data_IF_741819699375
#
_entry.id   IF_741819699375
#
_cell.length_a   1.000
_cell.length_b   1.000
_cell.length_c   1.000
_cell.angle_alpha   90.00
_cell.angle_beta   90.00
_cell.angle_gamma   90.00
#
_symmetry.space_group_name_H-M   'P 1'
#
loop_
_entity.id
_entity.type
_entity.pdbx_description
1 polymer ?
#
# COMPACT_ATOMS: atom_id res chain seq x y z
N UNK A 1 -20.54 8.67 -23.41
CA UNK A 1 -19.73 7.09 -23.40
C UNK A 1 -18.59 7.84 -22.27
N UNK A 2 -17.83 6.35 -21.93
CA UNK A 2 -17.13 6.19 -21.21
C UNK A 2 -17.61 6.18 -19.62
N UNK A 3 -18.15 5.28 -18.58
CA UNK A 3 -18.05 4.74 -17.43
C UNK A 3 -18.09 3.01 -17.28
N UNK A 4 -18.07 2.38 -19.02
CA UNK A 4 -18.47 0.84 -18.69
C UNK A 4 -17.13 0.13 -18.38
N UNK A 5 -16.19 0.84 -18.85
CA UNK A 5 -14.75 0.56 -19.16
C UNK A 5 -13.75 -0.44 -17.44
N UNK A 6 -14.23 0.66 -16.13
CA UNK A 6 -14.22 0.02 -14.60
C UNK A 6 -14.42 -1.02 -14.04
N UNK A 7 -15.86 -1.70 -14.82
CA UNK A 7 -16.50 -2.08 -14.44
C UNK A 7 -16.40 -3.73 -15.05
N UNK A 8 -15.60 -3.70 -16.19
CA UNK A 8 -15.11 -5.07 -16.93
C UNK A 8 -13.32 -5.22 -16.08
N UNK A 9 -12.97 -3.96 -15.73
CA UNK A 9 -11.85 -4.29 -14.53
C UNK A 9 -12.01 -4.94 -13.07
N UNK A 10 -13.16 -4.53 -12.56
CA UNK A 10 -13.43 -5.45 -11.62
C UNK A 10 -14.43 -6.37 -11.79
N UNK A 11 -14.59 -7.02 -12.69
CA UNK A 11 -15.26 -8.30 -12.60
C UNK A 11 -14.15 -9.52 -13.36
N UNK A 12 -12.89 -9.03 -13.71
CA UNK A 12 -11.91 -9.99 -13.90
C UNK A 12 -11.05 -10.00 -13.32
N UNK A 13 -11.05 -9.78 -11.69
CA UNK A 13 -10.23 -10.09 -10.32
C UNK A 13 -10.88 -11.20 -9.51
N UNK A 14 -12.21 -12.03 -9.65
CA UNK A 14 -12.87 -12.79 -9.33
C UNK A 14 -12.92 -14.49 -9.85
N UNK A 15 -12.60 -14.48 -10.55
CA UNK A 15 -12.35 -16.14 -11.63
C UNK A 15 -11.21 -16.93 -10.98
N UNK A 16 -10.38 -16.65 -10.19
CA UNK A 16 -9.32 -17.71 -9.88
C UNK A 16 -9.51 -18.02 -8.58
N UNK A 17 -10.69 -18.83 -8.43
CA UNK A 17 -10.85 -20.08 -7.33
C UNK A 17 -11.35 -20.60 -7.83
N UNK A 18 -10.87 -21.87 -8.53
CA UNK A 18 -10.79 -23.25 -8.75
C UNK A 18 -10.19 -24.42 -7.74
N UNK A 19 -11.38 -24.42 -7.52
CA UNK A 19 -11.32 -26.02 -6.48
C UNK A 19 -10.78 -26.81 -7.39
N UNK A 20 -9.60 -27.94 -7.16
CA UNK A 20 -9.86 -29.21 -7.52
C UNK A 20 -9.75 -30.23 -6.51
N UNK A 21 -10.75 -30.87 -6.58
CA UNK A 21 -10.94 -32.24 -5.90
C UNK A 21 -10.80 -32.98 -6.92
N UNK A 22 -9.51 -33.71 -6.40
CA UNK A 22 -9.05 -35.64 -6.82
C UNK A 22 -10.35 -36.95 -6.22
N UNK A 23 -11.12 -37.32 -7.39
CA UNK A 23 -11.85 -38.27 -6.42
C UNK A 23 -10.87 -39.89 -6.17
N UNK A 24 -11.26 -40.44 -5.20
CA UNK A 24 -10.64 -41.68 -4.51
C UNK A 24 -12.09 -42.50 -4.07
N UNK A 25 -12.64 -43.38 -4.84
CA UNK A 25 -12.76 -44.59 -4.56
C UNK A 25 -13.30 -45.23 -3.34
N UNK A 26 -14.18 -45.44 -2.72
CA UNK A 26 -14.55 -46.31 -1.81
C UNK A 26 -13.42 -47.44 -1.77
N UNK A 27 -13.22 -47.89 -0.51
CA UNK A 27 -12.87 -49.40 -0.35
C UNK A 27 -12.94 -50.09 1.46
N UNK A 28 -13.85 -50.32 1.34
CA UNK A 28 -14.36 -50.98 2.97
C UNK A 28 -13.01 -51.57 3.56
N UNK A 29 -12.91 -51.64 5.16
CA UNK A 29 -12.77 -52.13 5.78
C UNK A 29 -11.15 -52.74 6.40
N UNK A 30 -11.66 -53.15 8.22
CA UNK A 30 -10.32 -53.39 9.15
C UNK A 30 -9.95 -52.04 9.93
N UNK A 31 -10.72 -52.06 11.17
CA UNK A 31 -10.72 -51.86 12.48
C UNK A 31 -9.08 -52.09 12.90
N UNK A 32 -8.40 -50.85 13.47
CA UNK A 32 -7.22 -50.93 14.33
C UNK A 32 -7.26 -50.02 14.99
N UNK A 33 -7.24 -50.12 16.32
CA UNK A 33 -6.97 -49.00 17.55
C UNK A 33 -5.83 -48.62 17.28
N UNK A 34 -5.31 -47.60 16.93
CA UNK A 34 -3.74 -47.31 16.70
C UNK A 34 -4.05 -46.00 17.43
N UNK A 35 -3.45 -45.60 18.67
CA UNK A 35 -3.32 -44.62 19.61
C UNK A 35 -2.89 -43.72 18.37
N UNK A 36 -3.54 -42.77 18.11
CA UNK A 36 -3.16 -41.02 17.80
C UNK A 36 -2.21 -41.54 19.30
N UNK A 37 -1.06 -41.17 18.87
CA UNK A 37 -0.27 -39.90 19.68
C UNK A 37 -0.29 -38.99 18.57
N UNK A 38 -1.37 -38.01 19.72
CA UNK A 38 -1.08 -36.64 19.08
C UNK A 38 0.03 -36.09 19.33
N UNK A 39 1.16 -36.13 18.49
CA UNK A 39 2.83 -35.38 18.75
C UNK A 39 1.80 -33.90 18.15
N UNK A 40 1.62 -33.65 19.26
CA UNK A 40 1.59 -32.20 19.20
C UNK A 40 2.99 -31.50 19.27
N UNK A 41 3.64 -31.57 18.45
CA UNK A 41 4.65 -30.24 18.45
C UNK A 41 4.46 -29.04 18.07
N UNK A 42 3.90 -28.31 18.63
CA UNK A 42 3.92 -27.25 18.69
C UNK A 42 5.18 -26.27 18.37
N UNK A 43 6.21 -26.65 16.96
CA UNK A 43 7.16 -26.60 16.98
C UNK A 43 7.33 -25.00 16.77
N UNK A 44 7.52 -24.68 17.90
CA UNK A 44 7.60 -23.13 18.29
C UNK A 44 9.00 -22.40 17.11
N UNK A 45 8.48 -21.28 16.21
CA UNK A 45 9.44 -21.46 15.10
C UNK A 45 10.66 -20.59 15.93
N UNK A 46 11.83 -21.09 16.04
CA UNK A 46 13.06 -20.24 16.63
C UNK A 46 13.28 -19.03 16.41
N UNK A 47 13.14 -17.91 17.14
CA UNK A 47 13.70 -16.49 17.16
C UNK A 47 14.59 -16.12 16.50
N UNK A 48 14.35 -15.73 15.13
CA UNK A 48 15.45 -15.31 14.13
C UNK A 48 15.75 -13.71 15.00
N UNK A 49 16.81 -13.26 15.88
CA UNK A 49 17.00 -11.77 15.99
C UNK A 49 17.98 -10.99 14.84
N UNK A 50 17.76 -11.72 13.71
CA UNK A 50 18.35 -10.64 12.78
C UNK A 50 17.48 -10.52 11.88
N UNK A 51 16.34 -11.18 11.91
CA UNK A 51 15.12 -10.22 11.11
C UNK A 51 14.66 -9.49 10.52
N UNK A 52 14.50 -8.25 12.01
CA UNK A 52 13.84 -7.15 12.05
C UNK A 52 15.10 -5.69 11.08
N UNK A 53 16.74 -6.14 11.25
CA UNK A 53 17.66 -5.46 11.02
C UNK A 53 17.30 -5.74 9.22
N UNK A 54 17.23 -7.10 8.74
CA UNK A 54 17.42 -7.61 7.49
C UNK A 54 16.19 -6.98 6.75
N UNK A 55 14.85 -7.56 7.01
CA UNK A 55 13.63 -6.10 6.73
C UNK A 55 13.76 -5.13 6.56
N UNK A 56 14.59 -4.30 7.77
CA UNK A 56 14.90 -2.56 7.50
C UNK A 56 15.63 -2.44 6.43
N UNK A 57 17.04 -3.42 6.19
CA UNK A 57 17.84 -3.44 5.37
C UNK A 57 17.21 -3.96 3.91
N UNK A 58 16.83 -4.71 3.87
CA UNK A 58 15.73 -4.62 2.39
C UNK A 58 14.64 -3.18 2.30
N UNK A 59 14.04 -3.33 2.75
CA UNK A 59 13.53 -2.08 2.50
C UNK A 59 14.32 -0.78 2.54
N UNK A 60 15.40 -0.49 2.89
CA UNK A 60 16.78 0.48 2.57
C UNK A 60 16.83 0.42 1.33
N UNK A 61 17.11 -0.97 0.58
CA UNK A 61 17.70 -0.96 -0.83
C UNK A 61 16.32 -0.58 -1.76
N UNK A 62 15.31 -1.32 -1.84
CA UNK A 62 13.92 -0.99 -2.55
C UNK A 62 12.77 -0.86 -1.51
N UNK A 63 11.94 0.19 -1.79
CA UNK A 63 10.78 0.13 -1.25
C UNK A 63 9.81 -0.81 -1.09
N UNK A 64 9.46 -1.55 -0.65
CA UNK A 64 8.47 -2.35 -0.09
C UNK A 64 9.00 -4.02 -0.14
N UNK A 65 10.36 -3.96 -0.17
CA UNK A 65 10.89 -5.23 -0.36
C UNK A 65 11.08 -5.45 1.49
N UNK A 66 11.29 -4.93 2.41
CA UNK A 66 11.02 -5.60 3.44
C UNK A 66 9.58 -6.08 4.24
N UNK A 67 8.49 -5.80 3.46
CA UNK A 67 7.12 -6.10 3.50
C UNK A 67 7.11 -7.43 2.51
N UNK A 68 7.83 -7.54 1.68
CA UNK A 68 8.05 -8.85 0.77
C UNK A 68 8.73 -10.05 1.40
N UNK A 69 9.85 -9.74 2.21
CA UNK A 69 10.05 -10.01 3.17
C UNK A 69 10.15 -11.17 3.96
N UNK A 70 8.60 -10.07 5.33
CA UNK A 70 7.95 -10.27 5.86
C UNK A 70 6.75 -10.94 5.57
N UNK A 71 6.61 -11.36 4.48
CA UNK A 71 5.72 -11.73 3.86
C UNK A 71 3.84 -10.85 3.66
N UNK A 72 4.27 -9.94 3.88
CA UNK A 72 2.84 -8.42 3.90
C UNK A 72 3.02 -7.98 2.40
N UNK A 73 2.75 -8.43 1.44
CA UNK A 73 2.20 -7.88 0.11
C UNK A 73 1.44 -7.03 -0.31
N UNK A 74 0.48 -7.15 0.39
CA UNK A 74 -0.78 -6.26 0.20
C UNK A 74 -0.11 -4.70 0.83
N UNK A 75 0.79 -4.38 1.91
CA UNK A 75 1.52 -3.38 1.85
C UNK A 75 2.14 -2.63 0.88
N UNK A 76 3.04 -3.48 -0.23
CA UNK A 76 3.45 -2.76 -1.29
C UNK A 76 3.12 -1.74 -2.27
N UNK A 77 1.80 -1.92 -2.63
CA UNK A 77 1.27 -0.98 -3.15
C UNK A 77 0.71 0.32 -2.45
N UNK A 78 0.14 0.04 -1.60
CA UNK A 78 0.90 1.67 -0.83
C UNK A 78 2.05 2.06 -0.19
N UNK A 79 3.14 1.63 -0.04
CA UNK A 79 4.17 2.32 0.01
C UNK A 79 4.16 2.96 -1.41
N UNK A 80 4.15 1.98 -2.59
CA UNK A 80 4.02 2.86 -3.95
C UNK A 80 3.74 4.07 -4.01
N UNK A 81 2.40 4.43 -3.77
CA UNK A 81 1.06 4.85 -3.57
C UNK A 81 1.82 6.23 -3.15
N UNK A 82 1.85 5.96 -1.78
CA UNK A 82 2.83 7.12 -1.55
C UNK A 82 3.76 7.75 -1.80
N UNK A 83 4.62 7.06 -2.46
CA UNK A 83 6.09 7.44 -2.96
C UNK A 83 5.53 8.01 -4.33
N UNK A 84 4.70 7.37 -4.94
CA UNK A 84 4.05 8.24 -6.31
C UNK A 84 3.59 9.28 -6.77
N UNK A 85 2.65 9.47 -5.11
CA UNK A 85 2.77 10.87 -4.91
C UNK A 85 3.34 11.75 -4.69
N UNK A 86 4.10 11.30 -3.62
CA UNK A 86 5.65 12.61 -3.23
C UNK A 86 6.28 12.68 -4.80
N UNK A 87 6.54 11.75 -5.66
CA UNK A 87 7.32 11.61 -6.42
C UNK A 87 6.61 13.01 -7.71
N UNK A 88 5.19 12.78 -7.97
CA UNK A 88 4.52 13.08 -8.86
C UNK A 88 4.07 14.75 -8.09
N UNK A 89 3.85 15.03 -7.01
CA UNK A 89 3.84 16.44 -6.81
C UNK A 89 5.51 17.82 -7.06
N UNK A 90 6.67 16.53 -6.36
CA UNK A 90 7.86 16.86 -6.80
C UNK A 90 8.02 17.35 -8.51
N UNK A 91 7.63 16.74 -9.40
CA UNK A 91 7.10 16.64 -10.75
C UNK A 91 6.74 18.06 -10.82
N UNK A 92 5.46 17.70 -11.16
CA UNK A 92 4.55 18.94 -11.22
C UNK A 92 4.59 20.27 -10.72
N UNK A 93 4.80 20.53 -9.49
CA UNK A 93 5.84 21.70 -8.83
C UNK A 93 7.45 22.07 -9.89
N UNK A 94 7.78 20.72 -10.06
CA UNK A 94 9.22 21.03 -11.03
C UNK A 94 8.97 22.16 -12.53
N UNK A 95 7.61 21.48 -13.29
CA UNK A 95 7.26 21.49 -14.26
C UNK A 95 6.60 23.08 -14.44
N UNK A 96 6.09 23.43 -13.47
CA UNK A 96 5.13 24.63 -13.10
C UNK A 96 6.19 25.39 -12.64
N UNK A 97 7.35 25.45 -11.87
CA UNK A 97 8.47 25.94 -11.28
C UNK A 97 9.18 26.75 -12.95
N UNK A 98 9.18 25.61 -13.79
CA UNK A 98 10.40 25.88 -15.31
C UNK A 98 9.44 26.80 -15.80
N UNK A 99 8.47 26.32 -15.86
CA UNK A 99 7.38 27.20 -17.06
C UNK A 99 7.24 28.80 -16.23
N UNK A 100 7.36 29.27 -15.58
CA UNK A 100 6.82 30.23 -14.73
C UNK A 100 8.05 31.30 -14.77
N UNK A 101 9.31 30.68 -14.77
CA UNK A 101 10.74 30.80 -14.76
C UNK A 101 11.32 31.27 -15.97
N UNK A 102 10.76 30.57 -17.10
CA UNK A 102 11.30 30.54 -18.96
C UNK A 102 10.61 31.98 -19.12
N UNK A 103 8.93 31.96 -19.32
CA UNK A 103 8.41 33.07 -18.91
C UNK A 103 8.94 34.56 -18.95
N UNK A 104 9.49 34.51 -16.64
CA UNK A 104 10.29 35.52 -16.22
C UNK A 104 11.46 35.95 -17.09
N UNK A 105 12.64 34.71 -17.78
CA UNK A 105 13.51 34.83 -18.39
C UNK A 105 12.74 36.11 -19.57
N UNK A 106 11.87 35.31 -20.06
CA UNK A 106 11.61 36.02 -21.62
C UNK A 106 11.76 37.35 -21.31
N UNK A 107 11.03 37.58 -20.49
CA UNK A 107 10.92 39.09 -19.93
C UNK A 107 11.99 40.07 -19.73
N UNK A 108 12.63 39.25 -19.34
CA UNK A 108 14.08 39.63 -18.96
C UNK A 108 14.72 39.87 -20.51
N UNK A 109 14.65 39.25 -21.46
CA UNK A 109 15.09 39.64 -22.55
C UNK A 109 14.44 40.52 -23.37
N UNK A 110 13.09 41.48 -22.94
CA UNK A 110 12.73 41.97 -23.40
C UNK A 110 11.17 41.55 -24.40
N UNK A 111 10.81 40.27 -24.12
CA UNK A 111 10.56 39.80 -25.13
C UNK A 111 8.85 39.64 -24.15
N UNK A 112 7.51 40.02 -25.13
CA UNK A 112 6.20 39.88 -24.10
C UNK A 112 5.37 39.32 -25.27
N UNK A 113 5.96 37.86 -25.71
CA UNK A 113 5.59 36.57 -26.05
C UNK A 113 5.28 35.76 -25.73
N UNK A 114 5.47 35.57 -23.99
CA UNK A 114 5.08 34.77 -23.07
C UNK A 114 4.06 33.85 -22.92
N UNK A 115 3.26 33.28 -22.64
CA UNK A 115 1.97 32.21 -22.33
C UNK A 115 1.22 33.08 -21.26
N UNK A 116 1.72 33.80 -20.64
CA UNK A 116 0.76 34.91 -19.83
C UNK A 116 0.26 36.27 -20.26
N UNK A 117 0.74 36.30 -21.39
CA UNK A 117 0.17 37.30 -22.31
C UNK A 117 -0.54 36.40 -23.31
N UNK A 118 -1.93 37.76 -22.91
CA UNK A 118 -3.66 36.81 -24.19
C UNK A 118 -3.39 38.09 -24.94
N UNK A 119 -5.01 37.43 -25.21
CA UNK A 119 -5.80 38.46 -26.44
C UNK A 119 -7.35 39.41 -24.85
N UNK A 120 -7.64 40.33 -25.84
CA UNK A 120 -8.62 40.69 -25.27
C UNK A 120 -10.16 39.78 -25.63
N UNK A 121 -11.28 40.29 -25.55
CA UNK A 121 -12.33 39.63 -26.26
C UNK A 121 -12.48 39.77 -27.77
N UNK A 122 -11.69 41.13 -28.19
CA UNK A 122 -11.54 41.59 -29.88
C UNK A 122 -10.55 40.63 -30.35
N UNK A 123 -9.92 39.96 -29.50
CA UNK A 123 -8.35 38.99 -30.26
C UNK A 123 -7.14 39.76 -30.34
N UNK A 124 -7.64 41.13 -29.86
CA UNK A 124 -5.66 42.02 -29.87
C UNK A 124 -5.26 41.78 -29.35
N UNK A 125 -4.06 41.84 -28.66
CA UNK A 125 -2.92 41.82 -28.10
C UNK A 125 -3.38 42.76 -26.67
N UNK A 126 -3.10 42.23 -25.28
CA UNK A 126 -3.47 42.63 -23.94
C UNK A 126 -2.84 44.05 -23.86
N UNK A 127 -2.73 45.21 -23.79
CA UNK A 127 -1.65 45.72 -23.26
C UNK A 127 -1.04 45.60 -21.83
N UNK A 128 -1.17 44.52 -21.08
CA UNK A 128 -0.83 44.50 -19.82
C UNK A 128 -0.87 42.46 -19.84
N UNK A 129 0.33 42.09 -18.94
CA UNK A 129 -0.06 40.80 -18.71
C UNK A 129 -0.90 40.19 -18.08
N UNK A 130 -1.37 38.92 -18.02
CA UNK A 130 -2.23 38.12 -17.24
C UNK A 130 -1.29 37.99 -15.69
N UNK A 131 -0.63 37.69 -15.79
CA UNK A 131 0.48 37.65 -14.19
C UNK A 131 1.76 38.21 -14.92
N UNK A 132 1.62 39.70 -13.73
CA UNK A 132 2.51 40.50 -13.75
C UNK A 132 4.37 39.75 -13.32
N UNK A 133 5.40 40.48 -13.55
CA UNK A 133 6.43 39.68 -13.35
C UNK A 133 6.75 39.63 -11.88
N UNK A 134 6.15 41.07 -10.84
CA UNK A 134 5.85 39.96 -9.37
C UNK A 134 5.36 39.03 -9.11
N UNK A 135 4.21 38.89 -9.96
CA UNK A 135 3.28 37.41 -10.14
C UNK A 135 4.37 36.56 -10.50
N UNK A 136 4.68 36.40 -11.21
CA UNK A 136 5.90 35.33 -11.70
C UNK A 136 6.91 35.00 -10.58
N UNK A 137 7.16 35.86 -10.12
CA UNK A 137 8.45 35.89 -9.28
C UNK A 137 8.01 35.19 -7.87
N UNK A 138 6.73 35.59 -7.66
CA UNK A 138 6.03 35.06 -6.24
C UNK A 138 5.22 33.17 -6.81
N UNK A 139 4.68 32.60 -7.83
CA UNK A 139 4.67 32.01 -8.25
C UNK A 139 5.84 30.81 -8.22
N UNK A 140 7.04 31.32 -8.56
CA UNK A 140 8.57 30.58 -8.89
C UNK A 140 8.80 30.29 -7.02
N UNK A 141 8.95 31.31 -6.21
CA UNK A 141 8.94 31.24 -4.99
C UNK A 141 8.06 29.91 -3.96
N UNK A 142 6.97 29.73 -4.67
CA UNK A 142 5.88 28.88 -4.14
C UNK A 142 6.12 27.58 -4.79
N UNK A 143 6.37 27.65 -5.89
CA UNK A 143 6.33 26.30 -6.17
C UNK A 143 8.18 25.51 -6.10
N UNK A 144 8.85 26.48 -6.15
CA UNK A 144 10.44 26.13 -5.41
C UNK A 144 9.81 25.35 -3.86
N UNK A 145 9.80 26.23 -3.24
CA UNK A 145 9.03 25.44 -1.89
C UNK A 145 8.34 24.31 -1.93
N UNK A 146 7.35 24.43 -2.85
CA UNK A 146 6.47 23.57 -2.46
C UNK A 146 7.77 21.67 -2.94
N UNK A 147 7.99 21.97 -4.20
CA UNK A 147 8.87 20.80 -4.74
C UNK A 147 9.88 20.19 -3.32
N UNK A 148 10.62 21.47 -2.48
CA UNK A 148 11.12 21.30 -1.56
C UNK A 148 11.14 20.55 -0.80
N UNK A 149 9.42 20.91 -0.28
CA UNK A 149 8.70 19.99 0.56
C UNK A 149 8.58 18.61 -0.15
N UNK A 150 8.22 18.59 -1.03
CA UNK A 150 7.92 17.27 -1.99
C UNK A 150 8.75 16.48 -1.47
N UNK A 151 9.96 16.87 -1.80
CA UNK A 151 11.26 15.94 -1.73
C UNK A 151 11.09 15.53 -0.04
N UNK A 152 11.03 16.46 0.56
CA UNK A 152 11.30 15.77 2.25
C UNK A 152 10.30 15.10 2.54
N UNK A 153 8.88 15.21 1.90
CA UNK A 153 8.00 14.60 2.73
C UNK A 153 8.13 13.49 2.00
N UNK A 154 8.56 13.00 0.64
CA UNK A 154 8.86 11.81 0.08
C UNK A 154 9.80 10.92 0.93
N UNK A 155 10.99 11.38 1.03
CA UNK A 155 12.31 10.52 1.90
C UNK A 155 11.49 10.63 3.35
N UNK A 156 10.52 11.46 3.94
CA UNK A 156 10.33 11.14 4.92
C UNK A 156 9.48 9.96 5.01
N UNK A 157 8.14 9.67 3.62
CA UNK A 157 7.35 8.08 3.31
C UNK A 157 8.67 7.48 3.26
N UNK A 158 10.17 7.40 2.72
CA UNK A 158 10.67 6.29 2.37
C UNK A 158 11.63 5.83 3.52
N UNK A 159 11.47 6.52 4.85
CA UNK A 159 12.44 6.05 6.31
C UNK A 159 10.85 5.82 6.61
N UNK A 160 9.96 5.96 6.76
CA UNK A 160 8.93 5.39 7.43
C UNK A 160 8.35 3.90 6.76
N UNK A 161 8.79 3.55 5.78
CA UNK A 161 8.47 2.46 4.95
C UNK A 161 9.63 1.29 5.59
N UNK A 162 10.73 2.31 5.85
CA UNK A 162 11.64 1.01 6.22
C UNK A 162 11.67 0.48 8.06
N UNK A 163 11.35 1.86 8.91
CA UNK A 163 10.77 1.49 10.02
C UNK A 163 9.83 0.91 10.18
N UNK A 164 8.33 0.75 9.32
CA UNK A 164 7.35 0.01 9.37
C UNK A 164 7.65 -1.62 9.50
N UNK A 165 8.65 -2.05 8.15
CA UNK A 165 9.39 -3.01 7.72
C UNK A 165 9.75 -3.63 8.97
N UNK A 166 10.78 -2.74 9.95
CA UNK A 166 11.49 -3.23 10.86
C UNK A 166 10.58 -3.19 12.09
N UNK A 167 9.46 -3.15 12.37
CA UNK A 167 8.86 -3.07 12.95
C UNK A 167 7.66 -4.50 12.99
N UNK A 168 7.06 -4.72 11.84
CA UNK A 168 6.35 -5.99 11.22
C UNK A 168 7.62 -7.42 11.76
N UNK A 169 8.65 -7.05 11.27
CA UNK A 169 9.19 -8.23 11.69
C UNK A 169 9.83 -8.48 12.93
N UNK A 170 9.49 -7.83 13.94
CA UNK A 170 9.65 -8.08 15.18
C UNK A 170 8.54 -8.26 15.64
N UNK A 171 7.47 -8.01 15.20
CA UNK A 171 6.15 -8.35 15.89
C UNK A 171 5.69 -10.00 15.07
N UNK A 172 6.14 -10.55 13.84
CA UNK A 172 6.22 -12.12 13.30
C UNK A 172 6.93 -12.54 14.46
N UNK A 173 8.01 -11.97 15.18
CA UNK A 173 9.00 -13.24 16.27
C UNK A 173 7.60 -13.63 17.65
N UNK A 174 6.87 -12.70 18.11
CA UNK A 174 6.29 -13.11 18.91
C UNK A 174 4.91 -14.18 18.71
N UNK A 175 4.90 -14.98 19.30
CA UNK A 175 4.60 -16.47 19.18
C UNK A 175 2.70 -15.86 19.23
N UNK A 176 2.34 -15.09 17.78
CA UNK A 176 0.78 -15.32 17.65
C UNK A 176 0.80 -16.97 16.87
N UNK A 177 0.08 -18.19 17.95
CA UNK A 177 -0.36 -18.95 17.59
C UNK A 177 -1.39 -19.04 16.04
N UNK A 178 -1.39 -19.48 15.10
CA UNK A 178 -1.63 -19.52 13.69
C UNK A 178 -2.78 -20.05 13.70
N UNK A 179 -2.88 -20.99 14.57
CA UNK A 179 -3.73 -22.14 14.60
C UNK A 179 -5.39 -21.20 15.65
N UNK A 180 -6.22 -20.23 14.53
CA UNK A 180 -7.19 -20.01 14.95
C UNK A 180 -8.45 -21.37 15.03
N UNK A 181 -8.67 -22.52 16.13
CA UNK A 181 -9.07 -23.20 16.02
C UNK A 181 -11.02 -22.92 16.35
N UNK A 182 -11.26 -22.60 15.42
CA UNK A 182 -13.25 -22.57 15.94
C UNK A 182 -13.81 -23.82 16.09
N UNK A 183 -13.83 -24.42 17.48
CA UNK A 183 -14.80 -25.56 17.83
C UNK A 183 -15.65 -25.21 18.09
N UNK A 184 -16.96 -26.14 17.64
CA UNK A 184 -17.89 -25.89 17.87
C UNK A 184 -18.47 -26.51 19.22
N UNK A 185 -19.11 -26.10 19.69
CA UNK A 185 -19.93 -26.77 20.88
C UNK A 185 -21.42 -27.19 20.83
N UNK A 186 -21.41 -28.68 21.34
CA UNK A 186 -22.52 -29.46 21.24
C UNK A 186 -23.21 -29.70 22.57
N UNK A 187 -23.86 -28.99 23.60
CA UNK A 187 -24.40 -29.02 24.76
C UNK A 187 -25.45 -29.53 25.08
N UNK A 188 -26.10 -31.28 25.11
CA UNK A 188 -27.48 -31.58 25.38
C UNK A 188 -27.53 -31.12 27.03
N UNK A 189 -28.84 -30.46 27.34
CA UNK A 189 -29.17 -30.52 28.79
C UNK A 189 -30.37 -31.79 29.01
N UNK A 190 -29.56 -32.77 29.33
CA UNK A 190 -30.46 -34.07 30.01
C UNK A 190 -31.82 -33.46 30.90
N UNK A 191 -31.49 -32.64 31.79
CA UNK A 191 -32.74 -32.30 32.28
C UNK A 191 -34.25 -31.43 31.77
N UNK A 192 -34.07 -30.36 30.79
CA UNK A 192 -34.72 -29.89 29.96
C UNK A 192 -34.87 -30.27 28.82
N UNK A 193 -33.90 -31.48 28.55
CA UNK A 193 -34.41 -32.32 26.92
C UNK A 193 -34.00 -31.05 25.85
N UNK A 194 -33.18 -29.91 26.28
CA UNK A 194 -32.99 -28.82 25.33
C UNK A 194 -31.44 -29.02 25.06
N UNK A 195 -31.57 -28.44 23.55
CA UNK A 195 -30.07 -28.32 22.75
C UNK A 195 -29.33 -26.84 22.30
N UNK A 196 -27.96 -26.75 23.45
CA UNK A 196 -27.72 -25.62 23.00
C UNK A 196 -26.28 -25.46 22.17
N UNK A 197 -26.60 -24.72 20.83
CA UNK A 197 -25.73 -24.83 20.17
C UNK A 197 -24.35 -23.28 20.18
N UNK A 198 -23.70 -23.74 19.82
CA UNK A 198 -22.66 -22.58 20.99
C UNK A 198 -21.10 -22.53 19.79
N UNK A 199 -20.92 -21.43 19.27
CA UNK A 199 -19.49 -21.82 18.77
C UNK A 199 -18.34 -21.20 19.89
N UNK A 200 -17.55 -21.62 19.81
CA UNK A 200 -16.11 -20.74 21.12
C UNK A 200 -14.85 -21.11 20.11
N UNK A 201 -14.82 -19.55 19.56
CA UNK A 201 -13.17 -18.80 19.56
C UNK A 201 -12.40 -18.98 20.43
N UNK A 202 -10.93 -19.80 20.62
CA UNK A 202 -10.02 -20.08 21.75
C UNK A 202 -8.41 -19.61 21.12
N UNK A 203 -8.44 -18.67 21.71
CA UNK A 203 -7.26 -18.04 21.24
C UNK A 203 -6.22 -17.76 22.63
N UNK A 204 -4.94 -18.79 21.76
CA UNK A 204 -3.74 -18.61 22.51
C UNK A 204 -2.51 -18.26 22.31
N UNK A 205 -2.65 -16.97 23.61
CA UNK A 205 -1.32 -15.97 23.69
C UNK A 205 0.03 -16.47 24.45
#
# INVERSE_FOLDING_TARGET
MQSKLVYVLVALMVSSLSVAQEPTTSSQDDQKVERMVIQDTIRSKPIDPLSPSRAAFYSALLPGLGQAYNKKYWKIPIVYAALGTGIYFYVDNTNEYNRYRDAFKSRLAGFDSDEFWGVDGEGNPLSSPRVSNDGLIRAQQTLRRNREISILVTLGIYALNIIDANVDAHLLQYNVDENLAVKPHFKFNELDATTNLGLTLDFKF
#
